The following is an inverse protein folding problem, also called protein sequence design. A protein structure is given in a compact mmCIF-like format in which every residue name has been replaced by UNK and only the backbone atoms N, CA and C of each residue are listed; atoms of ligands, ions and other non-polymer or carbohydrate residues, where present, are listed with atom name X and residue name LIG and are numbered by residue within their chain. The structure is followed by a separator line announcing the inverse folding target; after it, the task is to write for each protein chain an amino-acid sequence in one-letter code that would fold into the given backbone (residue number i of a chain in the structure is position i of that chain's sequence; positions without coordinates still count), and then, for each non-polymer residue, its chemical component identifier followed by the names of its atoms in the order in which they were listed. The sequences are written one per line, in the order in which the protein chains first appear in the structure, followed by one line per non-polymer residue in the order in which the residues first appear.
data_IF_503274162744
#
_entry.id   IF_503274162744
#
_cell.length_a   1.000
_cell.length_b   1.000
_cell.length_c   1.000
_cell.angle_alpha   90.00
_cell.angle_beta   90.00
_cell.angle_gamma   90.00
#
_symmetry.space_group_name_H-M   'P 1'
#
loop_
_entity.id
_entity.type
_entity.pdbx_description
1 polymer ?
#
# COMPACT_ATOMS: atom_id res chain seq x y z
N UNK A 1 25.89 28.91 29.69
CA UNK A 1 25.56 27.44 28.88
C UNK A 1 27.33 27.05 28.47
N UNK A 2 28.00 26.00 28.89
CA UNK A 2 29.25 25.47 28.55
C UNK A 2 29.13 24.73 27.54
N UNK A 3 30.52 24.72 26.61
CA UNK A 3 30.55 24.47 25.41
C UNK A 3 30.09 22.76 25.17
N UNK A 4 30.18 21.69 26.07
CA UNK A 4 29.55 19.85 26.46
C UNK A 4 28.00 20.71 26.43
N UNK A 5 27.20 21.85 26.64
CA UNK A 5 25.85 21.92 26.94
C UNK A 5 25.53 22.22 25.62
N UNK A 6 26.06 23.35 24.91
CA UNK A 6 25.66 23.71 23.55
C UNK A 6 26.11 22.31 22.50
N UNK A 7 26.76 21.42 22.22
CA UNK A 7 26.76 20.32 21.67
C UNK A 7 25.69 19.31 21.78
N UNK A 8 25.36 18.86 23.12
CA UNK A 8 24.02 18.45 23.54
C UNK A 8 22.99 18.69 23.04
N UNK A 9 23.15 20.31 23.06
CA UNK A 9 21.66 20.82 22.30
C UNK A 9 21.58 21.04 20.59
N UNK A 10 22.76 21.08 20.21
CA UNK A 10 22.85 20.72 18.97
C UNK A 10 22.47 19.28 18.49
N UNK A 11 22.74 18.37 19.37
CA UNK A 11 22.43 17.13 19.16
C UNK A 11 21.87 16.68 19.08
N UNK A 12 20.26 17.17 20.13
CA UNK A 12 19.16 16.83 20.35
C UNK A 12 18.50 17.56 19.18
N UNK A 13 18.59 18.45 18.69
CA UNK A 13 18.08 19.48 17.62
C UNK A 13 18.26 18.74 16.12
N UNK A 14 19.22 18.25 15.97
CA UNK A 14 19.61 17.52 15.07
C UNK A 14 18.75 16.03 14.68
N UNK A 15 18.47 15.09 15.84
CA UNK A 15 17.87 14.18 16.33
C UNK A 15 16.62 14.28 15.81
N UNK A 16 16.34 15.82 16.46
CA UNK A 16 14.44 16.08 16.76
C UNK A 16 14.29 16.15 15.57
N UNK A 17 15.21 16.85 14.43
CA UNK A 17 14.81 17.53 13.12
C UNK A 17 14.77 16.00 11.80
N UNK A 18 15.47 14.87 12.28
CA UNK A 18 15.22 13.74 11.54
C UNK A 18 14.30 12.84 11.95
N UNK A 19 13.93 12.86 12.89
CA UNK A 19 12.45 12.39 13.91
C UNK A 19 11.56 12.95 13.30
N UNK A 20 11.30 14.20 12.67
CA UNK A 20 10.34 14.58 12.19
C UNK A 20 10.72 14.91 10.91
N UNK A 21 11.02 14.41 10.20
CA UNK A 21 11.49 14.21 8.62
C UNK A 21 11.21 13.18 8.46
N UNK A 22 11.62 11.92 9.22
CA UNK A 22 10.86 10.71 9.44
C UNK A 22 9.51 10.44 9.70
N UNK A 23 8.93 11.27 10.42
CA UNK A 23 7.94 10.85 10.62
C UNK A 23 6.63 11.85 9.83
N UNK A 24 7.29 12.84 9.45
CA UNK A 24 6.47 13.15 8.17
C UNK A 24 6.43 12.04 6.67
N UNK A 25 7.57 11.94 6.56
CA UNK A 25 7.85 10.56 5.32
C UNK A 25 6.82 9.45 5.58
N UNK A 26 7.09 9.03 6.70
CA UNK A 26 5.98 8.28 6.87
C UNK A 26 4.72 8.39 6.86
N UNK A 27 4.26 9.63 7.25
CA UNK A 27 2.81 10.05 7.58
C UNK A 27 2.44 9.95 5.55
N UNK A 28 2.79 10.41 4.85
CA UNK A 28 2.12 11.00 3.90
C UNK A 28 2.83 9.40 2.87
N UNK A 29 3.55 8.62 2.60
CA UNK A 29 3.57 7.15 2.28
C UNK A 29 2.57 6.44 2.55
N UNK A 30 1.74 6.46 1.40
CA UNK A 30 0.48 5.36 1.34
C UNK A 30 0.76 3.98 1.26
N UNK A 31 0.58 2.96 2.12
CA UNK A 31 0.76 1.64 1.58
C UNK A 31 -0.93 0.96 1.23
N UNK A 32 -0.76 0.35 -0.08
CA UNK A 32 -2.11 -0.57 -0.31
C UNK A 32 -2.81 -1.74 0.75
N UNK A 33 -3.83 -1.41 1.59
CA UNK A 33 -4.01 -2.30 2.28
C UNK A 33 -4.68 -3.93 1.75
N UNK A 34 -4.61 -3.80 1.08
CA UNK A 34 -4.69 -5.03 -0.36
C UNK A 34 -4.16 -4.96 -1.27
N UNK A 35 -3.02 -6.22 -1.79
CA UNK A 35 -2.39 -6.42 -3.04
C UNK A 35 -2.72 -7.66 -3.49
N UNK A 36 -3.37 -7.75 -4.75
CA UNK A 36 -3.39 -9.22 -5.66
C UNK A 36 -2.07 -9.10 -6.19
N UNK A 37 -1.59 -10.23 -6.84
CA UNK A 37 -0.67 -10.68 -7.69
C UNK A 37 -0.75 -12.37 -8.17
N UNK A 38 -0.40 -12.40 -9.49
CA UNK A 38 -0.87 -13.42 -10.45
C UNK A 38 0.11 -13.51 -11.63
N UNK A 39 0.10 -14.58 -11.82
CA UNK A 39 1.04 -14.97 -13.12
C UNK A 39 0.09 -15.56 -14.12
N UNK A 40 0.93 -15.21 -15.63
CA UNK A 40 0.17 -16.33 -16.48
C UNK A 40 1.18 -16.89 -16.89
N UNK A 41 0.77 -18.38 -17.88
CA UNK A 41 1.40 -19.40 -18.21
C UNK A 41 1.76 -18.74 -19.64
N UNK A 42 0.61 -17.99 -20.41
CA UNK A 42 0.74 -17.77 -22.01
C UNK A 42 -0.34 -16.66 -22.13
N UNK A 43 -0.31 -16.10 -22.53
CA UNK A 43 -1.39 -14.80 -23.76
C UNK A 43 -1.90 -14.61 -24.58
N UNK A 44 -2.06 -16.31 -25.21
CA UNK A 44 -2.29 -15.95 -26.67
C UNK A 44 -3.45 -14.99 -26.75
N UNK A 45 -4.14 -14.42 -27.40
CA UNK A 45 -5.12 -13.35 -27.62
C UNK A 45 -5.39 -12.65 -26.65
N UNK A 46 -4.70 -12.19 -25.83
CA UNK A 46 -5.18 -11.66 -24.39
C UNK A 46 -4.85 -10.00 -24.78
N UNK A 47 -5.94 -8.92 -24.60
CA UNK A 47 -5.51 -7.61 -24.27
C UNK A 47 -5.12 -6.94 -23.17
N UNK A 48 -5.85 -8.00 -22.25
CA UNK A 48 -5.20 -7.73 -20.47
C UNK A 48 -6.43 -7.99 -19.69
N UNK A 49 -6.45 -7.53 -18.30
CA UNK A 49 -7.48 -7.83 -17.28
C UNK A 49 -7.93 -6.74 -16.46
N UNK A 50 -9.43 -7.49 -16.30
CA UNK A 50 -9.92 -6.41 -14.80
C UNK A 50 -9.82 -7.27 -13.84
N UNK A 51 -9.74 -6.13 -12.86
CA UNK A 51 -9.86 -7.04 -11.51
C UNK A 51 -11.49 -6.71 -10.95
N UNK A 52 -11.82 -7.32 -9.94
CA UNK A 52 -13.57 -7.43 -9.77
C UNK A 52 -13.37 -7.73 -8.06
N UNK A 53 -13.91 -6.91 -7.44
CA UNK A 53 -14.32 -7.17 -5.65
C UNK A 53 -15.68 -7.18 -5.11
N UNK A 54 -15.67 -7.96 -4.71
CA UNK A 54 -17.12 -7.92 -3.55
C UNK A 54 -16.78 -7.93 -2.14
N UNK A 55 -17.64 -7.64 -0.92
CA UNK A 55 -17.19 -8.17 0.47
C UNK A 55 -17.42 -8.84 1.18
N UNK A 56 -18.33 -9.94 0.14
CA UNK A 56 -18.41 -12.03 0.31
C UNK A 56 -18.90 -12.57 -0.86
N UNK A 57 -18.77 -13.43 -0.87
CA UNK A 57 -18.42 -14.32 -2.10
C UNK A 57 -19.87 -14.61 -2.46
N UNK A 58 -21.22 -14.26 -1.78
CA UNK A 58 -22.55 -14.24 -1.76
C UNK A 58 -22.82 -13.04 -2.97
N UNK A 59 -22.14 -12.11 -2.41
CA UNK A 59 -22.52 -10.90 -3.01
C UNK A 59 -21.83 -10.00 -4.60
N UNK A 60 -22.64 -9.39 -5.11
CA UNK A 60 -21.99 -8.74 -6.62
C UNK A 60 -20.78 -8.26 -6.56
N UNK A 61 -20.29 -8.57 -7.33
CA UNK A 61 -18.92 -8.52 -7.57
C UNK A 61 -18.67 -7.27 -8.64
N UNK A 62 -18.19 -5.66 -8.02
CA UNK A 62 -18.22 -4.78 -8.68
C UNK A 62 -16.61 -4.95 -9.49
N UNK A 63 -16.11 -4.36 -11.08
CA UNK A 63 -15.51 -3.93 -11.06
C UNK A 63 -14.51 -2.73 -10.66
N UNK A 64 -12.90 -3.04 -10.08
CA UNK A 64 -12.46 -2.30 -9.43
C UNK A 64 -10.95 -1.48 -10.21
N UNK A 65 -10.43 -2.32 -11.02
CA UNK A 65 -10.03 -1.58 -12.24
C UNK A 65 -10.46 -0.83 -13.00
N UNK A 66 -9.55 0.65 -12.91
CA UNK A 66 -10.03 2.05 -13.57
C UNK A 66 -10.27 1.55 -15.15
N UNK A 67 -8.72 1.45 -15.83
CA UNK A 67 -8.54 1.47 -17.14
C UNK A 67 -7.78 -0.42 -17.11
N UNK A 68 -8.04 -1.24 -18.38
CA UNK A 68 -7.90 -2.10 -18.72
C UNK A 68 -6.58 -2.19 -18.11
N UNK A 69 -5.94 -3.54 -17.29
CA UNK A 69 -4.37 -3.68 -17.05
C UNK A 69 -3.95 -4.51 -18.11
N UNK A 70 -2.98 -3.72 -19.39
CA UNK A 70 -3.03 -4.29 -20.40
C UNK A 70 -2.03 -5.26 -20.34
N UNK A 71 -2.39 -6.86 -21.39
CA UNK A 71 -0.79 -7.78 -21.29
C UNK A 71 0.15 -7.32 -21.56
N UNK A 72 1.11 -8.07 -20.76
CA UNK A 72 2.80 -7.69 -20.76
C UNK A 72 3.22 -9.04 -21.41
N UNK A 73 2.88 -10.12 -21.13
CA UNK A 73 3.40 -11.34 -22.04
C UNK A 73 2.82 -11.53 -23.43
N UNK A 74 3.55 -12.61 -23.99
CA UNK A 74 3.02 -13.11 -25.36
C UNK A 74 2.23 -14.12 -25.43
N UNK A 75 2.45 -14.95 -26.47
CA UNK A 75 1.87 -16.49 -27.06
C UNK A 75 2.62 -17.46 -26.45
N UNK A 76 3.66 -16.93 -26.09
CA UNK A 76 4.61 -18.26 -25.32
C UNK A 76 4.91 -18.39 -23.99
N UNK A 77 4.84 -16.97 -23.69
CA UNK A 77 5.74 -16.79 -22.25
C UNK A 77 4.38 -15.56 -21.63
N UNK A 78 3.77 -16.28 -20.36
CA UNK A 78 2.70 -14.87 -19.54
C UNK A 78 3.89 -13.93 -19.21
N UNK A 79 3.29 -13.21 -18.40
CA UNK A 79 3.55 -12.53 -17.23
C UNK A 79 2.97 -12.23 -15.85
N UNK A 80 4.02 -11.54 -15.21
CA UNK A 80 3.31 -11.08 -13.60
C UNK A 80 2.73 -9.99 -13.59
N UNK A 81 1.71 -9.85 -12.64
CA UNK A 81 0.62 -8.92 -12.60
C UNK A 81 1.02 -8.63 -10.86
N UNK A 82 0.64 -7.10 -10.50
CA UNK A 82 0.24 -6.34 -9.46
C UNK A 82 -1.12 -5.57 -9.37
N UNK A 83 -2.11 -5.68 -8.45
CA UNK A 83 -3.04 -4.57 -8.52
C UNK A 83 -2.75 -4.25 -7.13
N UNK A 84 -3.25 -2.80 -6.62
CA UNK A 84 -3.29 -1.95 -5.55
C UNK A 84 -4.57 -1.77 -5.03
N UNK A 85 -5.00 -2.18 -4.45
CA UNK A 85 -6.52 -1.72 -3.91
C UNK A 85 -6.32 -1.00 -2.25
N UNK A 86 -6.59 0.23 -2.67
CA UNK A 86 -6.41 1.16 -1.69
C UNK A 86 -7.93 1.95 -0.98
N UNK A 87 -8.94 1.41 -2.28
CA UNK A 87 -10.05 1.87 -1.59
C UNK A 87 -10.97 0.49 -1.10
N UNK A 88 -10.12 0.24 0.13
CA UNK A 88 -10.60 -0.92 1.27
C UNK A 88 -11.20 -0.80 2.34
N UNK A 89 -12.33 -0.58 3.71
CA UNK A 89 -11.64 -0.76 4.71
C UNK A 89 -11.35 -1.40 5.63
N UNK A 90 -9.73 -1.21 6.64
CA UNK A 90 -8.68 -1.92 7.13
C UNK A 90 -9.76 -3.11 7.79
N UNK A 91 -8.77 -4.58 7.81
CA UNK A 91 -9.57 -5.65 8.85
C UNK A 91 -10.79 -5.97 8.11
N UNK A 92 -11.80 -5.28 7.32
CA UNK A 92 -12.68 -5.97 6.62
C UNK A 92 -12.41 -6.76 5.85
N UNK A 93 -12.81 -8.37 5.70
CA UNK A 93 -12.84 -9.21 4.18
C UNK A 93 -12.85 -8.89 2.64
N UNK A 94 -12.73 -9.49 1.87
CA UNK A 94 -12.89 -9.04 0.78
C UNK A 94 -12.73 -10.02 -0.48
N UNK A 95 -13.42 -10.39 -1.44
CA UNK A 95 -13.32 -11.69 -2.43
C UNK A 95 -12.95 -10.93 -3.66
N UNK A 96 -12.00 -11.42 -4.54
CA UNK A 96 -11.29 -10.75 -5.53
C UNK A 96 -11.63 -11.90 -6.68
N UNK A 97 -11.59 -11.42 -7.93
CA UNK A 97 -11.59 -12.05 -9.27
C UNK A 97 -10.60 -11.40 -10.42
N UNK A 98 -10.47 -12.44 -11.54
CA UNK A 98 -9.30 -11.62 -12.49
C UNK A 98 -10.75 -11.99 -13.90
N UNK A 99 -10.89 -11.19 -14.51
CA UNK A 99 -11.28 -11.28 -15.93
C UNK A 99 -10.21 -10.79 -16.48
N UNK A 100 -10.17 -12.32 -17.97
CA UNK A 100 -9.24 -11.30 -19.29
C UNK A 100 -10.11 -10.96 -20.24
N UNK A 101 -9.86 -10.21 -20.88
CA UNK A 101 -10.13 -9.66 -22.08
C UNK A 101 -9.21 -9.86 -23.04
N UNK A 102 -10.05 -10.42 -24.16
CA UNK A 102 -9.11 -10.36 -25.77
C UNK A 102 -9.29 -9.48 -26.48
N UNK A 103 -8.65 -9.48 -27.73
CA UNK A 103 -8.40 -8.30 -28.60
C UNK A 103 -9.87 -8.61 -29.15
N UNK A 104 -10.46 -9.55 -29.61
CA UNK A 104 -12.03 -9.65 -30.31
C UNK A 104 -12.96 -9.12 -29.25
N UNK A 105 -12.57 -8.72 -28.26
CA UNK A 105 -13.55 -8.32 -27.09
C UNK A 105 -14.35 -9.58 -26.64
N UNK A 106 -13.79 -10.47 -26.63
CA UNK A 106 -14.13 -11.66 -25.83
C UNK A 106 -13.77 -11.85 -24.19
N UNK A 107 -14.37 -12.07 -22.92
CA UNK A 107 -14.39 -11.79 -21.71
C UNK A 107 -14.50 -13.21 -21.42
N UNK A 108 -13.10 -13.35 -20.56
CA UNK A 108 -13.10 -14.74 -19.96
C UNK A 108 -13.03 -14.60 -18.35
N UNK A 109 -14.13 -14.61 -17.40
CA UNK A 109 -13.88 -14.91 -15.82
C UNK A 109 -13.03 -16.09 -15.39
N UNK A 110 -12.02 -15.71 -14.82
CA UNK A 110 -11.10 -16.74 -13.87
C UNK A 110 -12.34 -17.53 -12.71
N UNK A 111 -12.49 -18.53 -13.00
CA UNK A 111 -13.42 -19.38 -12.15
C UNK A 111 -12.61 -19.17 -10.29
N UNK A 112 -11.51 -18.77 -10.24
CA UNK A 112 -10.54 -19.19 -8.77
C UNK A 112 -11.03 -17.49 -8.07
N UNK A 113 -11.81 -17.21 -7.52
CA UNK A 113 -11.18 -16.20 -6.26
C UNK A 113 -10.51 -16.14 -5.03
N UNK A 114 -10.00 -14.90 -4.85
CA UNK A 114 -9.34 -14.95 -3.56
C UNK A 114 -9.94 -14.27 -2.34
N UNK A 115 -10.15 -14.86 -0.95
CA UNK A 115 -10.90 -13.86 0.12
C UNK A 115 -9.27 -13.57 0.91
N UNK A 116 -9.20 -12.19 0.59
CA UNK A 116 -8.82 -11.39 1.45
C UNK A 116 -8.89 -10.35 2.71
N UNK A 117 -8.33 -10.54 3.72
CA UNK A 117 -8.39 -9.53 4.85
C UNK A 117 -7.69 -8.43 4.46
N UNK A 118 -8.38 -7.43 4.49
CA UNK A 118 -7.54 -5.59 4.07
C UNK A 118 -6.44 -5.69 5.22
N UNK A 119 -5.47 -5.23 4.95
CA UNK A 119 -4.34 -5.01 6.26
C UNK A 119 -4.45 -3.92 7.06
N UNK A 120 -3.88 -3.76 8.43
CA UNK A 120 -3.84 -2.74 8.99
C UNK A 120 -2.64 -1.30 8.88
N UNK A 121 -2.60 -1.72 7.07
CA UNK A 121 -0.43 -1.07 7.13
C UNK A 121 -0.68 0.38 7.09
N UNK A 122 -1.56 0.76 6.62
CA UNK A 122 -2.39 2.47 6.73
C UNK A 122 -2.23 2.84 8.31
N UNK A 123 -2.96 2.31 9.09
CA UNK A 123 -2.91 2.32 10.68
C UNK A 123 -1.80 2.10 11.09
N UNK A 124 -0.87 1.51 11.53
CA UNK A 124 0.27 0.73 12.00
C UNK A 124 1.53 2.04 11.72
N UNK A 125 1.13 2.49 10.35
CA UNK A 125 2.21 3.45 9.41
C UNK A 125 2.17 4.69 10.38
N UNK A 126 0.27 5.33 10.35
CA UNK A 126 0.43 6.43 11.21
C UNK A 126 0.44 6.41 12.82
N UNK A 127 0.49 5.27 13.46
CA UNK A 127 0.85 5.11 14.59
C UNK A 127 2.46 5.57 14.90
N UNK A 128 3.14 4.88 13.81
CA UNK A 128 4.84 4.97 13.49
C UNK A 128 4.94 6.56 13.65
N UNK A 129 4.63 7.06 12.75
CA UNK A 129 4.42 8.31 12.69
C UNK A 129 4.25 9.43 13.56
N UNK A 130 3.01 8.97 14.29
CA UNK A 130 2.78 9.57 15.60
C UNK A 130 3.58 9.64 16.74
N UNK A 131 4.41 8.73 17.21
CA UNK A 131 5.26 7.79 18.02
C UNK A 131 6.82 8.74 17.62
N UNK A 132 7.19 8.81 16.77
CA UNK A 132 8.28 9.16 16.00
C UNK A 132 7.88 11.12 16.25
N UNK A 133 6.49 11.47 15.78
CA UNK A 133 6.73 13.13 15.57
C UNK A 133 6.95 13.19 17.62
N UNK A 134 5.79 12.21 18.33
CA UNK A 134 6.34 13.05 20.09
C UNK A 134 7.19 12.36 20.61
N UNK A 135 8.23 11.53 20.10
CA UNK A 135 9.86 11.37 20.36
C UNK A 135 10.18 12.86 19.90
N UNK A 136 10.62 13.09 18.92
CA UNK A 136 10.85 14.28 18.85
C UNK A 136 10.67 15.68 19.40
N UNK A 137 9.30 15.98 19.61
CA UNK A 137 8.86 16.82 20.66
C UNK A 137 9.05 16.60 21.79
N UNK A 138 8.99 15.54 22.74
CA UNK A 138 9.78 15.27 23.70
C UNK A 138 11.54 15.69 23.83
N UNK A 139 12.12 15.68 22.95
CA UNK A 139 13.67 15.36 23.08
C UNK A 139 13.88 17.35 22.92
N UNK A 140 13.18 17.69 22.03
CA UNK A 140 12.99 19.29 22.49
C UNK A 140 12.92 19.43 23.66
N UNK A 141 11.58 19.08 23.94
CA UNK A 141 11.25 19.64 25.54
C UNK A 141 12.41 19.52 26.60
N UNK A 142 13.12 18.43 26.33
CA UNK A 142 13.81 17.68 27.60
C UNK A 142 14.88 18.94 27.28
N UNK A 143 15.83 19.25 25.97
CA UNK A 143 16.37 20.46 25.50
C UNK A 143 16.47 21.73 26.41
N UNK A 144 15.31 22.57 26.38
CA UNK A 144 15.01 23.67 26.77
C UNK A 144 14.61 23.47 28.20
N UNK A 145 14.20 22.25 28.94
CA UNK A 145 14.05 22.62 30.37
C UNK A 145 14.80 22.31 31.59
N UNK A 146 15.78 21.65 30.78
CA UNK A 146 17.35 21.67 31.42
C UNK A 146 18.22 23.26 31.50
N UNK A 147 16.89 24.08 32.23
CA UNK A 147 18.13 25.16 32.68
C UNK A 147 18.20 25.07 34.24
#
# INVERSE_FOLDING_TARGET
MTEQERRKLWGLIALSVLLLSGAGYLFFVDIPPVVLSWETASEVGTAGFNVYRADSPAEQFVQVTADLIPAEGDELLGAAYRYEDYAVSTAKQYVYRIEEVEWDGTRQLYPETVNVRAGLTRVWRQLESGVLGLLAIMLLWRGFTKK
#
